data_IF_190455282449
#
_entry.id   IF_190455282449
#
_cell.length_a   1.000
_cell.length_b   1.000
_cell.length_c   1.000
_cell.angle_alpha   90.00
_cell.angle_beta   90.00
_cell.angle_gamma   90.00
#
_symmetry.space_group_name_H-M   'P 1'
#
loop_
_entity.id
_entity.type
_entity.pdbx_description
1 polymer ?
#
# COMPACT_ATOMS: atom_id res chain seq x y z
N UNK A 1 2.72 -9.20 -3.56
CA UNK A 1 3.95 -7.83 -2.99
C UNK A 1 3.86 -8.37 -1.63
N UNK A 2 5.15 -8.19 -1.11
CA UNK A 2 5.74 -8.34 0.14
C UNK A 2 6.66 -7.47 0.42
N UNK A 3 6.82 -7.00 1.79
CA UNK A 3 7.53 -6.52 3.02
C UNK A 3 9.02 -6.91 3.08
N UNK A 4 10.31 -6.11 3.24
CA UNK A 4 11.16 -6.46 3.01
C UNK A 4 12.13 -5.21 3.31
N UNK A 5 13.67 -5.66 3.59
CA UNK A 5 14.68 -4.54 3.88
C UNK A 5 15.41 -4.08 2.45
N UNK A 6 15.90 -3.43 2.35
CA UNK A 6 16.94 -2.92 0.86
C UNK A 6 18.61 -3.27 1.39
N UNK A 7 19.26 -2.93 0.62
CA UNK A 7 20.84 -3.10 1.12
C UNK A 7 21.32 -1.85 2.37
N UNK A 8 20.45 -1.08 2.47
CA UNK A 8 21.01 -0.23 3.12
C UNK A 8 20.18 -0.14 5.04
N UNK A 9 18.86 -1.25 4.87
CA UNK A 9 17.98 -1.59 6.08
C UNK A 9 16.59 -1.27 5.49
N UNK A 10 16.69 -0.29 4.88
CA UNK A 10 15.40 0.67 5.01
C UNK A 10 14.18 -0.56 4.25
N UNK A 11 12.79 0.10 4.69
CA UNK A 11 11.45 -0.72 4.58
C UNK A 11 11.12 -0.43 2.83
N UNK A 12 11.44 -1.56 2.20
CA UNK A 12 10.71 -1.59 0.58
C UNK A 12 9.71 -2.33 0.92
N UNK A 13 8.88 -2.19 -0.48
CA UNK A 13 7.92 -3.09 -0.73
C UNK A 13 8.57 -4.13 -2.20
N UNK A 14 8.62 -5.44 -2.22
CA UNK A 14 8.86 -6.42 -3.03
C UNK A 14 7.54 -6.19 -3.92
N UNK A 15 7.00 -5.32 -5.31
CA UNK A 15 6.30 -5.79 -6.34
C UNK A 15 6.21 -6.89 -6.78
N UNK A 16 7.74 -7.24 -7.63
CA UNK A 16 7.55 -7.91 -8.82
C UNK A 16 9.36 -8.77 -8.02
N UNK A 17 9.41 -9.61 -8.52
CA UNK A 17 10.83 -10.19 -8.37
C UNK A 17 11.22 -11.43 -9.20
N UNK A 18 12.40 -11.41 -9.64
CA UNK A 18 13.11 -12.26 -10.35
C UNK A 18 14.66 -13.18 -9.61
N UNK A 19 14.69 -13.98 -10.23
CA UNK A 19 16.22 -14.45 -9.67
C UNK A 19 17.46 -13.80 -9.44
N UNK A 20 17.54 -12.95 -10.03
CA UNK A 20 18.56 -11.53 -10.47
C UNK A 20 18.12 -10.36 -9.77
N UNK A 21 16.61 -9.91 -9.95
CA UNK A 21 16.37 -8.63 -10.23
C UNK A 21 15.37 -8.61 -9.32
N UNK A 22 14.77 -7.30 -8.85
CA UNK A 22 13.23 -7.18 -7.91
C UNK A 22 13.39 -5.79 -8.09
N UNK A 23 11.67 -5.71 -8.58
CA UNK A 23 11.11 -4.27 -8.45
C UNK A 23 10.65 -3.70 -6.98
N UNK A 24 11.12 -2.58 -6.38
CA UNK A 24 10.90 -2.33 -5.34
C UNK A 24 10.50 -0.79 -5.20
N UNK A 25 9.48 -0.45 -4.33
CA UNK A 25 8.82 0.54 -4.00
C UNK A 25 9.35 1.40 -2.42
N UNK A 26 9.42 2.36 -2.48
CA UNK A 26 9.29 3.18 -1.39
C UNK A 26 7.58 3.52 -0.93
N UNK A 27 8.12 2.86 0.46
CA UNK A 27 6.53 2.83 1.17
C UNK A 27 6.40 4.50 1.57
N UNK A 28 7.39 4.97 1.61
CA UNK A 28 6.87 6.61 2.11
C UNK A 28 6.78 7.61 0.72
N UNK A 29 7.36 7.44 -0.57
CA UNK A 29 7.20 8.09 -1.31
C UNK A 29 6.65 7.39 -2.45
N UNK A 30 6.28 6.28 -2.40
CA UNK A 30 5.89 5.22 -3.66
C UNK A 30 6.79 5.23 -4.66
N UNK A 31 7.89 5.90 -4.66
CA UNK A 31 8.92 5.70 -5.70
C UNK A 31 9.33 4.23 -5.94
N UNK A 32 9.36 3.71 -7.31
CA UNK A 32 9.71 2.58 -8.06
C UNK A 32 11.52 2.49 -8.54
N UNK A 33 12.12 1.38 -8.32
CA UNK A 33 13.14 1.38 -8.62
C UNK A 33 13.24 -0.56 -8.94
N UNK A 34 14.77 -0.61 -9.89
CA UNK A 34 14.66 -2.02 -9.94
C UNK A 34 16.27 -2.03 -9.36
N UNK A 35 16.57 -3.14 -8.99
CA UNK A 35 17.35 -3.50 -7.91
C UNK A 35 17.75 -5.10 -7.95
N UNK A 36 19.01 -5.00 -7.82
CA UNK A 36 19.67 -6.73 -7.94
C UNK A 36 18.56 -7.37 -6.76
N UNK A 37 18.54 -8.66 -7.05
CA UNK A 37 17.79 -10.23 -5.97
C UNK A 37 17.78 -9.78 -4.81
N UNK A 38 19.33 -10.00 -4.96
CA UNK A 38 20.63 -10.47 -3.57
C UNK A 38 20.33 -9.18 -2.90
N UNK A 39 20.12 -7.74 -3.03
CA UNK A 39 20.03 -7.02 -1.96
C UNK A 39 18.94 -6.62 -1.44
N UNK A 40 18.05 -7.36 -1.76
CA UNK A 40 16.56 -7.23 -1.03
C UNK A 40 16.01 -8.50 0.18
N UNK A 41 16.09 -8.20 1.39
CA UNK A 41 15.90 -9.51 2.23
C UNK A 41 14.52 -9.37 2.47
N UNK A 42 14.09 -10.55 2.75
CA UNK A 42 12.29 -10.20 2.69
C UNK A 42 11.96 -10.23 4.29
N UNK A 43 10.93 -9.76 4.95
CA UNK A 43 10.33 -9.29 6.07
C UNK A 43 8.78 -9.95 6.69
N UNK A 44 8.82 -11.12 7.36
CA UNK A 44 7.33 -10.98 8.04
C UNK A 44 7.08 -9.77 8.27
N UNK A 45 6.23 -9.20 7.78
CA UNK A 45 4.98 -7.88 8.07
C UNK A 45 4.15 -7.41 7.45
N UNK A 46 3.40 -6.91 7.72
CA UNK A 46 2.01 -6.64 6.93
C UNK A 46 2.48 -5.82 5.66
N UNK A 47 2.55 -5.69 4.67
CA UNK A 47 3.00 -4.24 3.61
C UNK A 47 2.09 -2.98 4.01
N UNK A 48 1.19 -3.36 4.45
CA UNK A 48 -0.13 -2.19 5.02
C UNK A 48 0.64 -1.19 6.26
N UNK A 49 1.10 -2.28 6.87
CA UNK A 49 2.20 -1.78 8.29
C UNK A 49 3.01 -1.19 8.33
N UNK A 50 3.66 -1.72 6.60
CA UNK A 50 4.86 -1.01 6.69
C UNK A 50 4.47 0.51 6.08
N UNK A 51 3.82 0.16 4.91
CA UNK A 51 3.37 1.50 4.28
C UNK A 51 3.28 2.66 5.78
N UNK A 52 1.81 2.74 6.26
CA UNK A 52 1.59 3.25 8.03
C UNK A 52 2.72 3.68 8.15
N UNK A 53 3.27 2.92 8.92
CA UNK A 53 4.86 2.94 9.58
C UNK A 53 5.73 3.87 8.75
N UNK A 54 5.94 3.89 7.80
CA UNK A 54 6.92 4.79 7.10
C UNK A 54 6.19 6.13 6.51
N UNK A 55 5.07 6.43 6.98
CA UNK A 55 4.62 8.03 7.09
C UNK A 55 4.38 8.45 8.48
N UNK A 56 4.32 7.72 9.42
CA UNK A 56 3.84 8.02 11.11
C UNK A 56 5.90 8.00 11.49
N UNK A 57 6.36 8.98 11.90
CA UNK A 57 7.59 9.12 12.51
C UNK A 57 7.71 9.00 13.92
N UNK A 58 6.61 8.81 15.08
CA UNK A 58 6.11 8.93 15.82
C UNK A 58 6.03 7.00 16.94
N UNK A 59 5.73 6.54 15.82
CA UNK A 59 6.00 4.75 16.22
C UNK A 59 4.83 4.19 16.83
N UNK A 60 4.61 3.67 16.05
CA UNK A 60 4.15 1.84 16.72
C UNK A 60 3.38 0.89 15.73
N UNK A 61 3.75 0.28 14.50
CA UNK A 61 3.12 -0.24 13.85
C UNK A 61 2.22 0.22 13.14
N UNK A 62 2.10 1.33 12.28
CA UNK A 62 0.87 1.90 11.93
C UNK A 62 -0.05 0.89 11.14
N UNK A 63 -1.30 1.69 11.44
CA UNK A 63 -2.52 1.65 10.90
C UNK A 63 -2.65 1.08 9.73
N UNK A 64 -3.01 -0.33 9.35
CA UNK A 64 -3.56 -0.73 8.33
C UNK A 64 -4.52 0.19 7.44
N UNK A 65 -5.17 0.42 8.12
CA UNK A 65 -6.32 1.78 7.33
C UNK A 65 -5.41 2.52 6.39
N UNK A 66 -4.54 3.61 7.16
CA UNK A 66 -3.72 4.52 6.31
C UNK A 66 -2.69 3.66 5.25
N UNK A 67 -2.20 2.59 5.46
CA UNK A 67 -1.48 2.11 4.53
C UNK A 67 -2.79 1.27 3.45
N UNK A 68 -3.79 1.19 3.61
CA UNK A 68 -4.72 0.37 2.01
C UNK A 68 -5.40 1.88 1.67
N UNK A 69 -5.20 2.72 2.00
CA UNK A 69 -5.41 4.45 1.33
C UNK A 69 -5.02 4.82 0.57
N UNK A 70 -2.95 4.56 0.93
CA UNK A 70 -2.33 4.90 0.46
C UNK A 70 -2.19 4.08 -0.76
N UNK A 71 -2.05 2.84 -0.52
CA UNK A 71 -1.93 1.89 -2.02
C UNK A 71 -3.17 1.66 -2.68
N UNK A 72 -4.37 2.04 -2.36
CA UNK A 72 -5.69 2.68 -3.08
C UNK A 72 -5.05 3.82 -4.35
N UNK A 73 -4.32 5.13 -3.63
CA UNK A 73 -4.27 6.20 -3.77
C UNK A 73 -3.05 5.73 -5.23
N UNK A 74 -1.39 5.09 -4.75
CA UNK A 74 -0.58 4.58 -5.41
C UNK A 74 -1.16 3.85 -6.75
N UNK A 75 -1.93 2.90 -6.49
CA UNK A 75 -2.27 2.07 -7.39
C UNK A 75 -3.58 2.53 -8.83
N UNK A 76 -4.29 3.42 -7.88
CA UNK A 76 -5.43 4.03 -8.68
C UNK A 76 -6.80 2.64 -8.44
N UNK A 77 -7.50 2.89 -9.30
CA UNK A 77 -9.11 2.28 -9.35
C UNK A 77 -8.54 0.50 -9.39
N UNK A 78 -8.89 -0.23 -8.09
CA UNK A 78 -8.63 -1.39 -7.95
C UNK A 78 -9.87 -2.47 -7.34
N UNK A 79 -9.59 -3.54 -7.99
CA UNK A 79 -10.94 -4.68 -7.40
C UNK A 79 -10.79 -5.07 -5.90
N UNK A 80 -12.10 -4.75 -5.52
CA UNK A 80 -11.83 -5.27 -4.03
C UNK A 80 -11.55 -6.74 -3.46
N UNK A 81 -11.14 -7.41 -4.61
CA UNK A 81 -10.92 -9.07 -4.30
C UNK A 81 -9.45 -8.64 -4.65
N UNK A 82 -8.97 -8.19 -5.70
CA UNK A 82 -7.11 -7.86 -6.05
C UNK A 82 -6.81 -7.27 -4.22
N UNK A 83 -7.49 -6.59 -3.92
CA UNK A 83 -7.10 -5.33 -2.31
C UNK A 83 -7.16 -6.97 -1.44
N UNK A 84 -7.74 -7.63 -1.27
CA UNK A 84 -7.64 -8.54 0.08
C UNK A 84 -6.46 -9.52 -0.34
N UNK A 85 -6.61 -9.93 -1.60
CA UNK A 85 -5.23 -11.41 -1.85
C UNK A 85 -4.19 -10.34 -1.70
N UNK A 86 -4.32 -9.58 -2.27
CA UNK A 86 -2.70 -8.88 -2.48
C UNK A 86 -1.94 -8.52 -1.11
N UNK A 87 -3.01 -8.03 0.10
CA UNK A 87 -2.26 -7.38 1.08
C UNK A 87 -2.70 -8.49 2.34
N UNK A 88 -3.65 -9.64 1.62
CA UNK A 88 -3.61 -10.70 2.91
C UNK A 88 -4.46 -10.58 4.14
N UNK A 89 -5.74 -9.95 3.63
CA UNK A 89 -6.96 -8.92 4.54
C UNK A 89 -8.07 -9.06 4.23
N UNK A 90 -8.75 -9.95 5.28
CA UNK A 90 -10.12 -10.71 5.63
C UNK A 90 -10.85 -9.68 5.02
N UNK A 91 -11.88 -10.19 4.18
CA UNK A 91 -12.60 -9.32 3.24
C UNK A 91 -13.99 -9.07 4.23
N UNK A 92 -13.95 -8.97 5.70
CA UNK A 92 -14.90 -8.65 6.41
C UNK A 92 -14.01 -7.31 7.00
N UNK A 93 -13.20 -7.41 7.23
CA UNK A 93 -12.08 -6.40 7.66
C UNK A 93 -11.81 -5.12 5.98
N UNK A 94 -11.51 -5.56 5.31
CA UNK A 94 -11.73 -4.81 4.27
C UNK A 94 -13.17 -3.92 3.68
N UNK A 95 -14.10 -4.53 4.06
CA UNK A 95 -15.38 -4.08 3.59
C UNK A 95 -15.32 -2.91 4.71
N UNK A 96 -15.19 -3.03 5.87
CA UNK A 96 -15.45 -2.57 6.93
C UNK A 96 -14.22 -0.75 6.68
N UNK A 97 -13.82 -1.22 6.36
CA UNK A 97 -12.12 -0.19 6.06
C UNK A 97 -12.95 0.77 4.30
N UNK A 98 -13.45 0.21 3.80
CA UNK A 98 -13.96 0.73 2.71
C UNK A 98 -15.23 1.51 2.74
N UNK A 99 -16.04 0.66 3.45
CA UNK A 99 -17.59 1.49 3.78
C UNK A 99 -17.37 2.79 4.30
N UNK A 100 -15.94 2.85 5.67
CA UNK A 100 -15.30 3.93 6.20
C UNK A 100 -14.82 4.92 4.97
N UNK A 101 -14.18 4.50 4.37
CA UNK A 101 -13.83 5.66 3.49
C UNK A 101 -14.50 5.99 2.36
N UNK A 102 -15.71 5.50 2.44
CA UNK A 102 -16.48 6.12 1.59
C UNK A 102 -17.42 6.52 1.86
N UNK A 103 -17.67 6.81 3.03
CA UNK A 103 -18.48 7.85 3.95
C UNK A 103 -17.91 8.90 4.07
N UNK A 104 -16.08 8.62 4.26
CA UNK A 104 -15.09 9.73 4.60
C UNK A 104 -14.98 10.64 2.52
N UNK A 105 -15.79 10.04 2.10
CA UNK A 105 -15.66 10.47 0.49
C UNK A 105 -14.07 10.43 0.31
N UNK A 106 -13.43 9.64 0.30
CA UNK A 106 -11.85 8.90 0.64
C UNK A 106 -11.97 8.50 -1.01
N UNK A 107 -13.16 7.20 -0.91
CA UNK A 107 -13.18 6.50 -2.43
C UNK A 107 -14.58 6.52 -2.56
N UNK A 108 -14.71 6.08 -4.05
CA UNK A 108 -15.86 5.88 -4.63
C UNK A 108 -16.11 4.60 -5.38
N UNK A 109 -16.66 4.02 -5.55
CA UNK A 109 -16.92 3.04 -5.69
C UNK A 109 -17.42 2.35 -7.52
N UNK A 110 -16.57 1.54 -7.90
CA UNK A 110 -16.38 1.26 -9.75
C UNK A 110 -16.29 0.08 -9.97
N UNK A 111 -16.33 -0.05 -11.41
CA UNK A 111 -16.29 -1.49 -12.05
C UNK A 111 -14.58 -1.88 -12.48
N UNK A 112 -14.27 -2.90 -12.03
CA UNK A 112 -12.63 -3.09 -12.75
C UNK A 112 -13.01 -4.58 -13.29
N UNK A 113 -12.99 -4.99 -14.72
CA UNK A 113 -13.13 -6.19 -15.62
C UNK A 113 -14.46 -6.58 -14.96
N UNK A 114 -15.48 -5.78 -14.35
CA UNK A 114 -16.46 -6.62 -14.27
C UNK A 114 -17.17 -7.27 -12.89
N UNK A 115 -15.67 -6.74 -12.04
CA UNK A 115 -15.70 -6.38 -10.28
C UNK A 115 -16.08 -5.76 -9.88
N UNK A 116 -16.94 -5.46 -8.76
CA UNK A 116 -16.67 -4.70 -7.81
C UNK A 116 -15.44 -3.77 -7.25
N UNK A 117 -14.92 -2.80 -7.50
CA UNK A 117 -13.94 -1.73 -6.89
C UNK A 117 -14.05 -0.60 -6.63
N UNK A 118 -12.82 0.03 -6.04
CA UNK A 118 -12.72 1.21 -5.46
C UNK A 118 -11.97 2.11 -5.82
N UNK A 119 -11.93 3.20 -6.07
CA UNK A 119 -11.30 4.65 -7.03
C UNK A 119 -10.86 5.23 -5.76
N UNK A 120 -9.82 5.91 -5.78
CA UNK A 120 -9.50 6.64 -5.12
C UNK A 120 -9.86 8.07 -5.59
N UNK A 121 -10.80 8.98 -4.62
CA UNK A 121 -10.95 10.46 -5.31
C UNK A 121 -10.16 11.08 -4.73
N UNK A 122 -9.58 12.51 -5.21
CA UNK A 122 -9.21 13.79 -4.85
C UNK A 122 -8.63 13.96 -3.71
N UNK A 123 -9.77 13.69 -2.96
CA UNK A 123 -9.60 13.81 -1.44
C UNK A 123 -9.04 13.11 -0.77
N UNK A 124 -8.73 11.68 -0.80
CA UNK A 124 -7.48 10.84 -0.84
C UNK A 124 -6.22 11.28 -1.22
N UNK A 125 -5.94 11.52 -2.92
CA UNK A 125 -4.92 11.66 -2.95
C UNK A 125 -3.95 12.95 -2.44
N UNK A 126 -5.10 14.04 -1.97
CA UNK A 126 -4.90 15.27 -1.53
C UNK A 126 -4.20 14.84 0.09
N UNK A 127 -5.27 13.81 0.71
CA UNK A 127 -5.04 13.03 2.08
C UNK A 127 -3.59 12.87 1.97
N UNK A 128 -3.09 11.72 1.41
CA UNK A 128 -2.01 10.89 0.78
C UNK A 128 -0.65 11.88 0.76
N UNK A 129 -0.74 12.88 0.12
CA UNK A 129 0.28 13.63 -0.48
C UNK A 129 0.48 15.03 1.42
N UNK A 130 -0.30 15.05 2.16
CA UNK A 130 -0.10 15.60 3.14
C UNK A 130 1.01 14.46 4.46
N UNK A 131 0.24 13.38 4.45
CA UNK A 131 0.98 12.35 4.90
C UNK A 131 2.17 11.82 4.98
N UNK A 132 2.50 12.21 3.46
CA UNK A 132 3.55 12.18 2.88
C UNK A 132 4.95 13.03 3.20
N UNK A 133 4.32 14.11 3.47
CA UNK A 133 5.02 16.01 3.18
C UNK A 133 5.23 16.03 4.57
N UNK A 134 4.47 15.11 5.71
CA UNK A 134 4.28 15.52 7.15
C UNK A 134 5.32 14.23 7.84
N UNK A 135 6.02 13.41 7.26
CA UNK A 135 6.78 12.21 7.38
C UNK A 135 8.27 12.64 7.61
#
# INVERSE_FOLDING_TARGET
>A
MQAARDADGQWVLVLERSEDTALIRDPATGDRRRVPAATVAPVDASPLAVVASALDTDGERGDGRVGLLVELVDRGPTAARTLSTTYDVCESDLHGLLVEFRAAGLVAETRIGGEPGYEPTDAARRLVDRLRDGG
#
